data_IF_938263554126
#
_entry.id   IF_938263554126
#
_cell.length_a   1.000
_cell.length_b   1.000
_cell.length_c   1.000
_cell.angle_alpha   90.00
_cell.angle_beta   90.00
_cell.angle_gamma   90.00
#
_symmetry.space_group_name_H-M   'P 1'
#
loop_
_entity.id
_entity.type
_entity.pdbx_description
1 polymer ?
#
# COMPACT_ATOMS: atom_id res chain seq x y z
N UNK A 1 1.55 -43.45 26.59
CA UNK A 1 0.57 -42.37 26.30
C UNK A 1 0.70 -40.70 26.54
N UNK A 2 1.95 -40.18 25.46
CA UNK A 2 2.47 -38.72 25.58
C UNK A 2 2.25 -37.90 24.42
N UNK A 3 1.12 -36.99 24.35
CA UNK A 3 0.83 -36.60 23.33
C UNK A 3 1.46 -35.19 23.29
N UNK A 4 3.05 -35.38 22.54
CA UNK A 4 3.62 -33.57 22.21
C UNK A 4 2.83 -32.97 21.39
N UNK A 5 1.98 -32.61 21.74
CA UNK A 5 1.56 -31.05 21.05
C UNK A 5 2.47 -30.19 21.13
N UNK A 6 3.44 -30.28 20.23
CA UNK A 6 4.58 -28.98 20.36
C UNK A 6 3.72 -28.23 18.92
N UNK A 7 2.97 -27.44 19.50
CA UNK A 7 2.06 -26.63 18.43
C UNK A 7 3.18 -25.55 18.55
N UNK A 8 4.42 -24.91 17.91
CA UNK A 8 5.14 -24.53 17.67
C UNK A 8 4.28 -22.96 17.40
N UNK A 9 4.18 -21.89 18.10
CA UNK A 9 3.99 -20.87 17.91
C UNK A 9 3.94 -19.94 16.41
N UNK A 10 3.19 -20.41 15.42
CA UNK A 10 4.28 -19.41 14.22
C UNK A 10 3.91 -18.17 14.80
N UNK A 11 5.53 -17.45 14.06
CA UNK A 11 5.53 -15.94 14.64
C UNK A 11 4.66 -15.19 13.69
N UNK A 12 3.62 -14.64 14.77
CA UNK A 12 2.61 -13.54 14.31
C UNK A 12 3.33 -12.70 13.56
N UNK A 13 3.57 -12.56 12.46
CA UNK A 13 3.57 -11.43 11.49
C UNK A 13 3.08 -10.38 12.43
N UNK A 14 3.53 -8.64 11.79
CA UNK A 14 2.78 -7.60 12.41
C UNK A 14 1.57 -7.36 11.82
N UNK A 15 0.81 -7.20 13.04
CA UNK A 15 -0.84 -7.09 13.25
C UNK A 15 -1.23 -6.14 12.01
N UNK A 16 -1.90 -6.49 11.29
CA UNK A 16 -2.84 -6.16 10.28
C UNK A 16 -2.75 -4.38 10.61
N UNK A 17 -3.23 -3.75 10.16
CA UNK A 17 -3.61 -1.92 10.29
C UNK A 17 -4.53 -1.68 10.33
N UNK A 18 -5.25 -0.93 11.12
CA UNK A 18 -6.56 -0.05 11.10
C UNK A 18 -6.79 0.39 9.92
N UNK A 19 -8.29 0.45 9.24
CA UNK A 19 -7.70 1.85 8.38
C UNK A 19 -7.48 2.89 8.31
N UNK A 20 -7.73 3.64 9.65
CA UNK A 20 -7.14 4.61 9.68
C UNK A 20 -5.72 4.98 10.07
N UNK A 21 -4.80 3.78 10.81
CA UNK A 21 -3.87 3.65 10.63
C UNK A 21 -2.94 3.63 9.10
N UNK A 22 -4.03 2.66 8.09
CA UNK A 22 -3.54 2.50 7.08
C UNK A 22 -3.08 4.07 6.30
N UNK A 23 -4.10 4.51 6.25
CA UNK A 23 -4.60 6.13 5.27
C UNK A 23 -3.51 6.83 6.04
N UNK A 24 -3.32 6.86 7.14
CA UNK A 24 -1.84 7.97 7.81
C UNK A 24 -0.98 7.73 7.42
N UNK A 25 -0.12 6.21 7.27
CA UNK A 25 0.14 6.16 6.50
C UNK A 25 0.92 6.13 5.18
N UNK A 26 -0.51 5.93 4.63
CA UNK A 26 0.00 6.01 3.35
C UNK A 26 -0.40 7.69 2.83
N UNK A 27 -0.45 8.21 3.38
CA UNK A 27 -0.40 10.12 3.21
C UNK A 27 0.96 10.56 3.18
N UNK A 28 1.65 9.92 4.34
CA UNK A 28 3.25 9.86 4.39
C UNK A 28 3.97 9.39 3.24
N UNK A 29 3.42 8.33 2.85
CA UNK A 29 4.25 7.93 1.74
C UNK A 29 4.28 8.84 0.24
N UNK A 30 2.82 9.20 0.59
CA UNK A 30 2.75 10.52 -0.86
C UNK A 30 3.47 11.16 -0.82
N UNK A 31 3.37 12.08 0.04
CA UNK A 31 3.95 13.54 0.41
C UNK A 31 5.77 12.78 0.97
N UNK A 32 5.82 11.76 0.76
CA UNK A 32 7.57 11.53 0.74
C UNK A 32 8.35 11.56 1.82
N UNK A 33 7.14 11.29 3.03
CA UNK A 33 7.96 11.49 4.84
C UNK A 33 8.64 10.06 4.99
N UNK A 34 9.97 9.99 5.11
CA UNK A 34 10.71 8.76 5.59
C UNK A 34 10.38 8.11 6.62
N UNK A 35 9.44 8.13 7.45
CA UNK A 35 9.08 8.22 8.42
C UNK A 35 8.23 6.72 8.36
N UNK A 36 7.56 7.03 7.04
CA UNK A 36 6.14 6.17 6.29
C UNK A 36 6.46 4.38 6.87
N UNK A 37 5.36 3.98 7.18
CA UNK A 37 5.36 2.86 7.05
C UNK A 37 6.15 1.59 6.14
N UNK A 38 7.11 0.97 6.01
CA UNK A 38 7.70 0.46 4.51
C UNK A 38 6.93 -0.41 3.89
N UNK A 39 5.67 -1.28 4.73
CA UNK A 39 4.52 -2.43 4.14
C UNK A 39 3.93 -1.30 3.36
N UNK A 40 3.59 -0.32 3.67
CA UNK A 40 2.34 0.35 3.25
C UNK A 40 3.14 0.86 1.75
N UNK A 41 4.46 1.63 2.00
CA UNK A 41 5.40 2.18 0.77
C UNK A 41 5.25 1.16 -0.19
N UNK A 42 5.67 -0.28 0.10
CA UNK A 42 5.99 -1.38 -0.56
C UNK A 42 4.41 -1.62 -1.63
N UNK A 43 3.80 -1.37 -0.60
CA UNK A 43 1.84 -1.99 -1.33
C UNK A 43 1.58 -0.42 -2.24
N UNK A 44 1.93 0.97 -1.65
CA UNK A 44 2.03 1.93 -2.44
C UNK A 44 2.84 1.93 -3.94
N UNK A 45 3.97 1.54 -3.85
CA UNK A 45 4.94 1.76 -5.45
C UNK A 45 4.14 0.36 -5.93
N UNK A 46 3.44 -0.88 -5.78
CA UNK A 46 3.01 -1.72 -6.50
C UNK A 46 1.56 -1.20 -6.90
N UNK A 47 1.09 -0.33 -6.38
CA UNK A 47 -0.41 -0.40 -6.91
C UNK A 47 0.09 1.25 -8.02
N UNK A 48 0.47 2.02 -7.42
CA UNK A 48 1.07 3.25 -8.32
C UNK A 48 1.59 3.01 -9.76
N UNK A 49 2.34 1.86 -9.33
CA UNK A 49 2.50 1.15 -10.71
C UNK A 49 1.60 0.36 -11.65
N UNK A 50 0.96 0.02 -10.88
CA UNK A 50 -0.51 -0.83 -11.74
C UNK A 50 -1.60 0.45 -12.51
N UNK A 51 -1.11 1.31 -12.04
CA UNK A 51 -2.43 2.50 -12.24
C UNK A 51 -1.66 3.23 -13.30
N UNK A 52 -0.67 2.97 -13.78
CA UNK A 52 0.53 3.85 -14.61
C UNK A 52 0.30 5.57 -14.18
N UNK A 53 0.53 5.40 -12.99
CA UNK A 53 0.94 6.99 -11.91
C UNK A 53 2.25 7.73 -12.68
N UNK A 54 2.00 8.80 -12.88
CA UNK A 54 2.89 9.73 -12.78
C UNK A 54 3.29 10.84 -11.87
N UNK A 55 1.74 11.26 -10.84
CA UNK A 55 2.09 12.15 -9.91
C UNK A 55 0.92 11.97 -9.07
N UNK A 56 1.32 11.99 -7.84
CA UNK A 56 0.33 11.56 -6.52
C UNK A 56 0.47 13.20 -5.67
N UNK A 57 -0.70 13.23 -5.34
CA UNK A 57 -0.75 14.37 -3.79
C UNK A 57 -1.28 13.52 -2.83
N UNK A 58 -1.52 13.82 -1.87
CA UNK A 58 -2.70 14.36 -0.73
C UNK A 58 -3.65 15.35 -0.61
N UNK A 59 -4.78 15.01 -0.81
CA UNK A 59 -6.04 15.92 -0.63
C UNK A 59 -6.76 15.78 0.23
N UNK A 60 -7.52 16.68 0.96
CA UNK A 60 -8.02 16.27 2.67
C UNK A 60 -9.02 15.09 2.47
N UNK A 61 -9.79 14.73 1.24
CA UNK A 61 -10.56 13.65 1.04
C UNK A 61 -10.04 12.30 0.62
N UNK A 62 -8.74 12.31 0.77
CA UNK A 62 -8.03 11.30 0.11
C UNK A 62 -6.75 11.37 -0.37
N UNK A 63 -6.29 10.62 -1.54
CA UNK A 63 -4.96 10.79 -2.34
C UNK A 63 -5.41 10.95 -3.99
N UNK A 64 -5.17 11.85 -4.66
CA UNK A 64 -5.17 11.66 -6.19
C UNK A 64 -3.88 11.41 -6.98
N UNK A 65 -4.27 10.50 -7.66
CA UNK A 65 -3.10 10.36 -8.78
C UNK A 65 -3.75 10.74 -10.31
N UNK A 66 -2.55 11.54 -10.74
CA UNK A 66 -2.21 11.84 -11.92
C UNK A 66 -1.99 10.27 -12.71
N UNK A 67 -2.59 9.57 -13.65
CA UNK A 67 -2.21 8.96 -14.33
C UNK A 67 -2.27 8.81 -15.94
N UNK A 68 -1.43 8.37 -16.76
CA UNK A 68 -1.21 8.34 -18.26
C UNK A 68 -2.74 8.02 -18.54
N UNK A 69 -3.44 8.61 -19.46
CA UNK A 69 -4.65 8.15 -19.79
C UNK A 69 -3.93 7.64 -21.40
N UNK A 70 -3.69 6.83 -21.42
CA UNK A 70 -4.01 5.82 -22.96
C UNK A 70 -4.87 5.84 -23.87
N UNK A 71 -5.22 6.84 -24.47
CA UNK A 71 -5.83 6.73 -25.60
C UNK A 71 -5.42 5.33 -26.25
N UNK A 72 -6.38 4.26 -26.10
CA UNK A 72 -6.57 3.42 -26.74
C UNK A 72 -6.54 4.00 -28.68
N UNK A 73 -5.67 3.84 -29.36
CA UNK A 73 -6.48 4.12 -30.76
C UNK A 73 -7.55 2.96 -30.99
N UNK A 74 -8.61 3.85 -31.05
CA UNK A 74 -9.76 3.20 -32.12
C UNK A 74 -9.13 3.22 -33.35
N UNK A 75 -8.57 2.49 -33.68
CA UNK A 75 -8.51 2.06 -35.04
C UNK A 75 -7.63 0.66 -35.49
N UNK A 76 -8.03 -0.46 -34.78
CA UNK A 76 -7.63 -1.73 -36.20
C UNK A 76 -8.73 -2.76 -35.62
#
# INVERSE_FOLDING_TARGET
MRNRRSRRAEPRGPKPLSRAAFQRELRKVVDGDPSADPHVKAFWDQAFASLDGKAAMSHPDGIEVLRRISRQRADQ
#
